data_IF_744986683812
#
_entry.id   IF_744986683812
#
_cell.length_a   1.000
_cell.length_b   1.000
_cell.length_c   1.000
_cell.angle_alpha   90.00
_cell.angle_beta   90.00
_cell.angle_gamma   90.00
#
_symmetry.space_group_name_H-M   'P 1'
#
loop_
_entity.id
_entity.type
_entity.pdbx_description
1 polymer ?
#
# COMPACT_ATOMS: atom_id res chain seq x y z
N UNK A 1 -39.54 -27.65 8.38
CA UNK A 1 -38.57 -26.63 7.66
C UNK A 1 -37.17 -26.14 8.64
N UNK A 2 -36.35 -26.76 8.51
CA UNK A 2 -35.06 -25.18 9.62
C UNK A 2 -35.35 -24.10 9.05
N UNK A 3 -35.84 -23.68 10.63
CA UNK A 3 -35.61 -22.56 10.83
C UNK A 3 -34.03 -22.04 10.51
N UNK A 4 -34.02 -20.35 10.38
CA UNK A 4 -33.35 -19.38 9.71
C UNK A 4 -32.70 -18.28 10.50
N UNK A 5 -31.85 -17.95 11.06
CA UNK A 5 -31.53 -16.94 11.81
C UNK A 5 -32.41 -15.48 11.51
N UNK A 6 -32.57 -14.53 12.37
CA UNK A 6 -33.66 -13.84 12.71
C UNK A 6 -32.93 -12.41 12.14
N UNK A 7 -31.34 -12.07 12.34
CA UNK A 7 -30.43 -11.32 10.98
C UNK A 7 -31.38 -11.45 9.78
N UNK A 8 -31.51 -12.21 8.98
CA UNK A 8 -31.95 -12.37 7.57
C UNK A 8 -30.61 -12.93 6.95
N UNK A 9 -30.03 -13.57 7.50
CA UNK A 9 -28.57 -14.29 6.75
C UNK A 9 -28.87 -15.82 6.15
N UNK A 10 -29.93 -16.15 6.21
CA UNK A 10 -30.09 -17.31 6.32
C UNK A 10 -29.17 -18.64 6.73
N UNK A 11 -28.71 -18.63 7.56
CA UNK A 11 -27.75 -19.50 8.38
C UNK A 11 -28.67 -20.49 9.04
N UNK A 12 -29.52 -21.78 8.47
CA UNK A 12 -30.13 -22.92 8.73
C UNK A 12 -29.69 -23.33 10.27
N UNK A 13 -30.58 -23.26 11.27
CA UNK A 13 -30.20 -23.88 12.23
C UNK A 13 -31.96 -25.09 12.91
N UNK A 14 -31.47 -26.07 13.26
CA UNK A 14 -32.41 -27.42 13.56
C UNK A 14 -33.79 -26.71 14.67
N UNK A 15 -34.89 -27.25 14.44
CA UNK A 15 -36.07 -27.44 14.98
C UNK A 15 -36.06 -28.82 16.00
N UNK A 16 -36.93 -28.41 17.17
CA UNK A 16 -37.23 -29.26 18.34
C UNK A 16 -37.83 -30.70 17.72
N UNK A 17 -38.36 -30.70 16.48
CA UNK A 17 -38.79 -31.25 15.77
C UNK A 17 -38.26 -32.27 14.38
N UNK A 18 -37.33 -31.75 14.31
CA UNK A 18 -36.03 -32.65 13.84
C UNK A 18 -35.48 -34.11 14.49
N UNK A 19 -35.34 -34.70 13.64
CA UNK A 19 -34.44 -36.00 14.46
C UNK A 19 -33.26 -35.42 15.17
N UNK A 20 -33.05 -36.24 16.14
CA UNK A 20 -31.72 -35.93 16.73
C UNK A 20 -30.26 -36.29 16.02
N UNK A 21 -29.28 -35.32 15.32
CA UNK A 21 -28.12 -35.79 14.30
C UNK A 21 -27.86 -34.73 15.07
N UNK A 22 -26.72 -34.44 15.88
CA UNK A 22 -25.54 -33.85 16.03
C UNK A 22 -24.13 -33.66 15.20
N UNK A 23 -23.88 -34.73 14.24
CA UNK A 23 -23.24 -34.26 13.21
C UNK A 23 -23.99 -33.24 11.84
N UNK A 24 -25.41 -34.03 11.71
CA UNK A 24 -25.60 -32.81 11.03
C UNK A 24 -26.16 -31.43 11.58
N UNK A 25 -26.68 -30.94 12.39
CA UNK A 25 -26.46 -30.05 13.38
C UNK A 25 -25.20 -29.45 13.19
N UNK A 26 -23.98 -29.81 13.63
CA UNK A 26 -22.36 -28.88 13.66
C UNK A 26 -21.92 -28.83 12.47
N UNK A 27 -22.31 -29.64 11.12
CA UNK A 27 -21.87 -29.28 10.09
C UNK A 27 -22.82 -28.01 9.53
N UNK A 28 -23.73 -27.99 9.63
CA UNK A 28 -24.77 -27.20 9.49
C UNK A 28 -24.66 -25.87 9.53
N UNK A 29 -24.16 -25.58 10.88
CA UNK A 29 -23.67 -24.42 11.59
C UNK A 29 -22.02 -24.14 11.15
N UNK A 30 -21.02 -24.83 10.92
CA UNK A 30 -19.86 -24.40 10.21
C UNK A 30 -20.31 -24.21 8.68
N UNK A 31 -21.13 -25.14 8.03
CA UNK A 31 -20.84 -24.59 6.62
C UNK A 31 -21.80 -23.02 6.54
N UNK A 32 -22.79 -23.21 7.69
CA UNK A 32 -23.58 -21.72 7.46
C UNK A 32 -22.82 -20.68 7.73
N UNK A 33 -21.45 -20.55 8.51
CA UNK A 33 -20.87 -19.59 9.24
C UNK A 33 -19.52 -19.31 8.35
N UNK A 34 -18.58 -20.55 8.43
CA UNK A 34 -17.46 -20.61 7.74
C UNK A 34 -17.35 -18.95 6.04
N UNK A 35 -18.49 -19.01 5.46
CA UNK A 35 -18.19 -18.36 4.79
C UNK A 35 -18.32 -16.45 4.71
N UNK A 36 -18.82 -16.81 6.20
CA UNK A 36 -19.14 -15.42 6.77
C UNK A 36 -18.11 -14.96 7.47
N UNK A 37 -17.01 -15.94 8.04
CA UNK A 37 -15.71 -15.46 8.78
C UNK A 37 -14.78 -15.02 7.87
N UNK A 38 -13.69 -14.97 8.10
CA UNK A 38 -12.61 -14.41 7.92
C UNK A 38 -11.62 -15.39 7.49
N UNK A 39 -11.89 -16.54 6.08
CA UNK A 39 -11.36 -17.60 5.48
C UNK A 39 -10.13 -17.72 5.68
N UNK A 40 -9.14 -18.38 6.01
CA UNK A 40 -7.59 -18.45 5.96
C UNK A 40 -7.29 -19.32 4.90
N UNK A 41 -6.29 -18.90 3.83
CA UNK A 41 -5.96 -19.59 3.05
C UNK A 41 -4.28 -19.38 2.63
N UNK A 42 -3.81 -20.54 2.41
CA UNK A 42 -1.90 -20.40 2.59
C UNK A 42 -1.73 -19.45 1.26
N UNK A 43 -2.80 -19.34 0.14
CA UNK A 43 -2.04 -18.49 -1.56
C UNK A 43 -3.75 -18.34 -1.86
N UNK A 44 -3.28 -17.48 -2.65
CA UNK A 44 -4.64 -17.35 -3.72
C UNK A 44 -4.90 -18.30 -4.53
N UNK A 45 -4.14 -18.87 -5.17
CA UNK A 45 -4.35 -20.74 -6.00
C UNK A 45 -4.97 -21.38 -4.78
N UNK A 46 -4.80 -21.74 -3.43
CA UNK A 46 -5.08 -22.88 -2.84
C UNK A 46 -6.53 -22.13 -2.93
N UNK A 47 -7.07 -21.04 -2.58
CA UNK A 47 -8.41 -20.47 -2.35
C UNK A 47 -9.10 -20.62 -3.50
N UNK A 48 -8.44 -20.52 -4.78
CA UNK A 48 -9.33 -20.82 -6.43
C UNK A 48 -9.69 -22.05 -6.47
N UNK A 49 -8.79 -23.17 -5.69
CA UNK A 49 -8.81 -24.79 -5.77
C UNK A 49 -10.28 -24.68 -4.81
N UNK A 50 -10.37 -24.21 -3.67
CA UNK A 50 -11.28 -24.72 -2.69
C UNK A 50 -12.75 -24.20 -3.19
N UNK A 51 -12.56 -22.69 -3.28
CA UNK A 51 -13.79 -21.91 -3.51
C UNK A 51 -13.98 -21.98 -4.75
N UNK A 52 -15.09 -22.79 -5.22
CA UNK A 52 -15.27 -23.01 -6.79
C UNK A 52 -16.45 -21.60 -7.43
N UNK A 53 -17.10 -21.33 -6.44
CA UNK A 53 -18.42 -20.81 -6.72
C UNK A 53 -18.65 -19.73 -5.01
N UNK A 54 -17.11 -19.08 -5.55
CA UNK A 54 -17.42 -17.44 -4.50
C UNK A 54 -19.15 -16.81 -4.33
N UNK A 55 -19.40 -16.51 -3.41
CA UNK A 55 -20.27 -15.32 -3.46
C UNK A 55 -20.10 -13.97 -2.47
N UNK A 56 -20.48 -12.83 -3.36
CA UNK A 56 -20.33 -11.81 -2.87
C UNK A 56 -20.18 -11.38 -1.64
N UNK A 57 -19.04 -10.76 -0.81
CA UNK A 57 -18.90 -10.78 0.25
C UNK A 57 -17.98 -11.49 1.13
N UNK A 58 -17.69 -12.77 0.63
CA UNK A 58 -17.00 -13.27 1.12
C UNK A 58 -15.60 -12.79 1.09
N UNK A 59 -14.90 -12.93 2.67
CA UNK A 59 -13.65 -12.30 3.07
C UNK A 59 -12.73 -13.91 3.40
N UNK A 60 -11.45 -13.08 2.58
CA UNK A 60 -10.32 -14.29 2.58
C UNK A 60 -9.04 -13.47 3.21
N UNK A 61 -8.51 -13.78 4.39
CA UNK A 61 -6.94 -13.27 4.22
C UNK A 61 -6.01 -14.62 3.62
N UNK A 62 -4.89 -14.42 2.95
CA UNK A 62 -3.57 -14.82 2.11
C UNK A 62 -2.47 -14.89 2.99
N UNK A 63 -2.07 -15.98 3.83
CA UNK A 63 -0.75 -15.78 4.42
C UNK A 63 0.47 -15.90 3.89
N UNK A 64 0.40 -15.71 2.06
CA UNK A 64 1.73 -15.94 1.50
C UNK A 64 2.22 -14.52 1.52
N UNK A 65 1.24 -13.40 0.76
CA UNK A 65 1.45 -12.16 0.94
C UNK A 65 0.53 -11.34 1.98
N UNK A 66 -0.02 -11.83 3.12
CA UNK A 66 -0.01 -11.25 4.37
C UNK A 66 -1.32 -10.08 3.67
N UNK A 67 -2.79 -10.48 2.97
CA UNK A 67 -3.43 -9.81 2.07
C UNK A 67 -4.71 -9.91 2.57
N UNK A 68 -5.92 -9.08 2.86
CA UNK A 68 -7.40 -9.62 3.11
C UNK A 68 -7.79 -8.91 1.67
N UNK A 69 -8.67 -9.68 1.39
CA UNK A 69 -9.33 -10.19 -0.28
C UNK A 69 -10.56 -10.42 0.27
N UNK A 70 -11.73 -9.47 -0.54
CA UNK A 70 -13.17 -9.76 -0.26
C UNK A 70 -13.48 -9.87 -1.85
N UNK A 71 -15.01 -11.54 -1.99
CA UNK A 71 -15.04 -10.84 -3.34
C UNK A 71 -16.14 -10.48 -3.61
N UNK A 72 -15.97 -9.14 -4.29
CA UNK A 72 -16.72 -8.24 -4.73
C UNK A 72 -17.90 -8.58 -5.90
N UNK A 73 -18.33 -10.02 -6.28
CA UNK A 73 -19.53 -10.55 -7.03
C UNK A 73 -18.84 -11.00 -8.40
N UNK A 74 -17.74 -10.59 -8.46
CA UNK A 74 -17.13 -10.87 -10.26
C UNK A 74 -15.67 -11.02 -9.75
N UNK A 75 -14.81 -10.70 -8.91
CA UNK A 75 -13.12 -11.21 -8.78
C UNK A 75 -12.96 -10.90 -6.87
N UNK A 76 -11.78 -11.89 -6.84
CA UNK A 76 -11.55 -11.28 -5.40
C UNK A 76 -10.36 -9.70 -5.60
N UNK A 77 -10.66 -8.76 -4.72
CA UNK A 77 -10.15 -7.90 -4.74
C UNK A 77 -9.57 -7.60 -3.29
N UNK A 78 -8.39 -7.06 -3.25
CA UNK A 78 -7.55 -6.60 -2.22
C UNK A 78 -8.16 -5.42 -1.28
N UNK A 79 -8.71 -5.77 -0.45
CA UNK A 79 -9.45 -4.49 0.53
C UNK A 79 -7.86 -4.16 1.38
N UNK A 80 -7.37 -4.55 1.79
CA UNK A 80 -6.44 -4.21 2.70
C UNK A 80 -5.17 -4.84 2.40
N UNK A 81 -3.62 -4.49 1.78
CA UNK A 81 -2.68 -5.08 1.74
C UNK A 81 -1.38 -3.90 2.29
N UNK A 82 -0.21 -4.23 2.69
CA UNK A 82 0.52 -3.17 2.96
C UNK A 82 1.76 -3.45 3.85
N UNK A 83 2.89 -3.37 4.00
CA UNK A 83 4.01 -3.90 4.70
C UNK A 83 3.80 -2.61 5.54
N UNK A 84 3.75 -2.96 7.03
CA UNK A 84 3.60 -1.47 8.06
C UNK A 84 5.56 -1.15 8.09
N UNK A 85 5.98 -1.86 7.76
CA UNK A 85 7.53 -1.71 7.65
C UNK A 85 7.69 -0.80 6.77
N UNK A 86 8.89 0.19 7.24
CA UNK A 86 9.00 1.11 6.69
C UNK A 86 10.72 1.01 5.51
N UNK A 87 10.77 0.91 4.24
CA UNK A 87 12.02 0.48 3.41
C UNK A 87 12.98 1.53 3.52
N UNK A 88 14.21 1.66 3.82
CA UNK A 88 15.26 2.82 3.56
C UNK A 88 15.31 3.03 1.89
N UNK A 89 15.16 4.18 1.71
CA UNK A 89 16.10 4.63 0.37
C UNK A 89 17.31 5.22 0.66
N UNK A 90 18.05 4.23 -0.55
CA UNK A 90 19.52 4.44 -0.28
C UNK A 90 19.95 5.89 -0.91
N UNK A 91 20.30 6.65 -0.58
CA UNK A 91 20.47 7.85 -1.11
C UNK A 91 22.01 8.02 -2.25
N UNK A 92 21.56 8.78 -3.55
CA UNK A 92 22.83 8.99 -4.22
C UNK A 92 23.88 9.91 -3.66
N UNK A 93 24.94 9.73 -4.07
CA UNK A 93 25.99 10.84 -3.44
C UNK A 93 25.73 12.38 -3.89
N UNK A 94 25.82 13.11 -2.79
CA UNK A 94 25.54 14.66 -2.76
C UNK A 94 23.55 14.87 -2.11
N UNK A 95 23.58 13.63 -1.74
CA UNK A 95 22.56 13.83 -0.46
C UNK A 95 22.59 13.46 0.36
N UNK A 96 22.22 13.75 1.73
CA UNK A 96 22.49 12.80 2.95
C UNK A 96 21.02 12.91 3.31
N UNK A 97 20.68 12.05 4.62
CA UNK A 97 19.18 11.89 5.35
C UNK A 97 19.51 13.22 6.52
N UNK A 98 18.09 12.87 6.87
CA UNK A 98 17.43 13.61 7.93
C UNK A 98 17.41 15.03 7.49
N UNK A 99 17.04 15.70 6.65
CA UNK A 99 16.94 17.20 6.43
C UNK A 99 16.05 17.73 6.87
N UNK A 100 16.14 19.31 7.82
CA UNK A 100 15.21 19.15 9.02
C UNK A 100 14.64 18.50 10.16
N UNK A 101 15.89 17.77 10.37
CA UNK A 101 15.59 16.62 11.19
C UNK A 101 14.38 15.74 10.85
N UNK A 102 14.15 15.37 9.85
CA UNK A 102 13.09 15.21 9.74
C UNK A 102 13.06 12.98 9.39
N UNK A 103 14.29 13.14 9.99
CA UNK A 103 14.61 11.35 9.82
C UNK A 103 15.18 10.87 8.43
N UNK A 104 15.10 9.34 8.42
CA UNK A 104 15.75 9.04 6.95
C UNK A 104 14.83 9.25 6.51
N UNK A 105 15.07 9.19 4.85
CA UNK A 105 14.55 8.57 4.03
C UNK A 105 13.57 7.42 3.80
N UNK A 106 12.35 7.14 3.59
CA UNK A 106 11.90 5.76 3.61
C UNK A 106 10.77 5.76 2.66
N UNK A 107 10.11 4.75 1.97
CA UNK A 107 9.26 4.54 1.50
C UNK A 107 8.55 3.37 2.05
N UNK A 108 7.08 3.05 1.58
CA UNK A 108 6.14 1.73 1.63
C UNK A 108 5.37 1.81 0.79
N UNK A 109 4.55 0.55 0.21
CA UNK A 109 3.59 0.36 -0.90
C UNK A 109 2.32 -0.71 0.04
N UNK A 110 1.74 0.32 0.24
CA UNK A 110 0.26 0.56 0.67
C UNK A 110 -0.76 0.13 -0.49
N UNK A 111 -2.05 -0.43 0.58
CA UNK A 111 -3.21 -0.37 -0.10
C UNK A 111 -4.11 1.27 0.34
N UNK A 112 -4.04 2.18 -0.63
CA UNK A 112 -4.79 3.33 -0.04
C UNK A 112 -5.96 3.40 -1.35
N UNK A 113 -7.44 3.21 -0.39
CA UNK A 113 -8.96 3.20 -1.16
C UNK A 113 -9.24 2.38 -2.37
N UNK A 114 -8.30 1.21 -2.35
CA UNK A 114 -8.15 -0.07 -3.64
C UNK A 114 -7.09 0.30 -4.40
N UNK A 115 -6.09 1.01 -4.07
CA UNK A 115 -5.20 1.25 -5.62
C UNK A 115 -3.36 1.00 -4.51
N UNK A 116 -3.07 0.94 -5.04
CA UNK A 116 -1.69 0.09 -4.87
C UNK A 116 -0.59 1.62 -4.80
N UNK A 117 -0.74 2.39 -3.59
CA UNK A 117 -0.20 3.57 -3.19
C UNK A 117 1.35 3.36 -2.99
N UNK A 118 2.31 4.00 -3.19
CA UNK A 118 3.52 4.41 -2.64
C UNK A 118 3.66 5.52 -1.90
N UNK A 119 3.69 5.18 -0.70
CA UNK A 119 4.26 6.64 0.33
C UNK A 119 5.73 6.69 0.82
N UNK A 120 5.74 7.97 0.61
CA UNK A 120 7.11 8.43 1.38
C UNK A 120 7.54 8.97 2.99
N UNK A 121 8.17 9.39 3.38
CA UNK A 121 8.45 9.90 4.54
C UNK A 121 10.03 10.02 4.51
N UNK A 122 10.54 11.30 5.13
CA UNK A 122 11.93 11.57 5.86
C UNK A 122 12.18 13.19 5.12
N UNK A 123 13.95 13.66 5.48
CA UNK A 123 14.30 14.41 4.83
C UNK A 123 15.13 14.36 4.23
N UNK A 124 15.95 14.99 3.26
CA UNK A 124 16.75 15.13 2.70
C UNK A 124 17.39 16.15 2.69
N UNK A 125 18.56 16.33 2.90
CA UNK A 125 19.64 17.43 2.71
C UNK A 125 19.92 17.26 1.19
N UNK A 126 20.07 18.67 0.89
CA UNK A 126 20.39 18.80 -0.34
C UNK A 126 21.64 19.26 -0.85
N UNK A 127 23.07 18.85 -1.47
CA UNK A 127 24.17 19.77 -2.23
C UNK A 127 23.74 20.03 -3.40
N UNK A 128 24.65 21.11 -3.78
CA UNK A 128 24.65 21.76 -5.23
C UNK A 128 25.88 21.84 -5.32
N UNK A 129 26.48 22.13 -6.96
CA UNK A 129 27.76 22.51 -7.29
C UNK A 129 27.38 23.32 -8.54
N UNK A 130 29.13 23.89 -9.23
CA UNK A 130 28.49 25.29 -10.02
C UNK A 130 27.08 24.35 -11.23
N UNK A 131 26.90 23.08 -11.52
CA UNK A 131 26.25 22.90 -12.57
C UNK A 131 24.82 22.24 -11.80
N UNK A 132 24.27 22.83 -10.70
CA UNK A 132 23.30 22.95 -10.32
C UNK A 132 23.04 21.60 -8.84
N UNK A 133 22.17 20.94 -9.00
CA UNK A 133 21.70 19.96 -8.53
C UNK A 133 22.39 18.84 -8.91
N UNK A 134 23.30 17.74 -7.50
CA UNK A 134 23.91 16.77 -7.55
C UNK A 134 23.19 15.43 -8.33
N UNK A 135 23.59 14.64 -9.80
CA UNK A 135 22.94 13.87 -10.07
C UNK A 135 21.52 14.24 -10.85
N UNK A 136 21.31 15.45 -11.03
CA UNK A 136 20.03 15.92 -12.35
C UNK A 136 19.11 15.71 -11.34
N UNK A 137 19.34 15.48 -9.92
CA UNK A 137 18.35 15.81 -8.68
C UNK A 137 17.52 14.48 -8.12
N UNK A 138 18.20 13.20 -9.03
CA UNK A 138 17.79 11.69 -8.89
C UNK A 138 18.46 11.78 -7.12
N UNK A 139 17.48 11.29 -6.18
CA UNK A 139 17.91 11.35 -4.54
C UNK A 139 18.38 9.79 -4.53
N UNK A 140 17.98 8.57 -4.93
CA UNK A 140 18.42 7.76 -4.34
C UNK A 140 19.46 6.72 -5.56
N UNK A 141 20.31 6.05 -4.91
CA UNK A 141 21.72 5.19 -5.69
C UNK A 141 20.80 4.01 -6.26
N UNK A 142 19.74 3.13 -6.01
CA UNK A 142 19.21 2.40 -6.32
C UNK A 142 18.20 2.41 -6.66
N UNK A 143 16.92 2.14 -7.50
CA UNK A 143 16.20 2.24 -8.00
C UNK A 143 15.35 1.33 -7.55
N UNK A 144 14.04 2.51 -6.93
CA UNK A 144 12.83 1.39 -6.35
C UNK A 144 12.74 -0.02 -7.15
N UNK A 145 11.94 -1.15 -6.48
CA UNK A 145 11.70 -2.18 -6.66
C UNK A 145 10.52 -2.44 -7.73
N UNK A 146 10.27 -3.31 -8.47
CA UNK A 146 9.28 -2.97 -9.52
C UNK A 146 7.60 -2.75 -8.81
N UNK A 147 7.84 -3.45 -7.99
CA UNK A 147 6.01 -3.52 -7.15
C UNK A 147 5.95 -2.05 -6.77
N UNK A 148 7.08 -0.82 -6.28
CA UNK A 148 7.28 0.51 -6.13
C UNK A 148 6.78 1.43 -7.36
N UNK A 149 6.84 1.18 -7.82
CA UNK A 149 6.86 2.03 -9.41
C UNK A 149 5.69 2.29 -10.39
N UNK A 150 5.51 3.38 -10.41
CA UNK A 150 4.50 3.68 -11.03
C UNK A 150 4.33 3.32 -12.55
N UNK A 151 3.21 3.21 -13.08
CA UNK A 151 3.06 2.83 -14.56
C UNK A 151 3.26 4.06 -15.10
N UNK A 152 3.28 5.26 -14.42
CA UNK A 152 3.60 6.88 -15.55
C UNK A 152 4.55 7.61 -14.68
N UNK A 153 5.19 8.52 -14.48
CA UNK A 153 5.74 9.78 -13.57
C UNK A 153 4.59 10.07 -12.81
N UNK A 154 4.93 10.36 -11.75
CA UNK A 154 4.31 11.34 -10.99
C UNK A 154 4.93 12.56 -10.08
N UNK A 155 4.15 12.98 -10.47
CA UNK A 155 5.05 14.48 -9.81
C UNK A 155 3.79 15.14 -8.67
N UNK A 156 4.66 15.56 -7.13
CA UNK A 156 4.21 15.69 -6.02
C UNK A 156 5.31 17.00 -5.72
N UNK A 157 4.84 17.27 -4.73
CA UNK A 157 4.34 18.73 -4.49
C UNK A 157 5.10 18.31 -3.24
N UNK A 158 6.74 19.03 -3.05
CA UNK A 158 7.28 18.96 -1.39
C UNK A 158 7.58 19.67 -0.74
N UNK A 159 7.65 20.01 0.44
CA UNK A 159 8.03 21.20 1.37
C UNK A 159 9.64 20.86 0.86
N UNK A 160 10.40 22.41 1.03
CA UNK A 160 11.45 22.78 1.81
C UNK A 160 11.85 23.57 2.07
N UNK A 161 13.30 23.63 1.90
CA UNK A 161 13.85 24.69 2.99
C UNK A 161 13.37 26.50 2.52
N UNK A 162 12.96 27.35 3.31
CA UNK A 162 12.82 28.54 3.07
C UNK A 162 13.89 29.48 2.96
N UNK A 163 14.66 29.26 4.23
CA UNK A 163 16.01 29.76 4.43
C UNK A 163 17.46 29.76 3.66
N UNK A 164 17.39 29.46 2.83
CA UNK A 164 18.32 29.18 1.63
C UNK A 164 17.44 28.96 -0.14
N UNK A 165 16.31 29.47 -0.37
CA UNK A 165 15.93 29.08 -1.15
C UNK A 165 14.44 30.19 -0.96
N UNK A 166 14.22 30.52 -2.02
CA UNK A 166 12.85 31.86 -2.81
C UNK A 166 11.66 30.83 -2.80
N UNK A 167 11.80 29.67 -2.90
CA UNK A 167 10.34 28.51 -3.34
C UNK A 167 10.56 27.82 -1.88
N UNK A 168 8.96 28.08 -1.32
CA UNK A 168 8.83 27.00 0.25
C UNK A 168 8.52 25.31 -0.41
N UNK A 169 8.44 25.21 -1.52
CA UNK A 169 8.35 23.88 -2.06
C UNK A 169 9.07 23.88 -3.68
N UNK A 170 9.18 22.47 -3.72
CA UNK A 170 9.75 21.96 -4.75
C UNK A 170 8.95 20.63 -5.52
N UNK A 171 9.29 20.36 -6.71
CA UNK A 171 8.63 19.25 -7.47
C UNK A 171 9.26 18.41 -7.05
N UNK A 172 8.95 16.88 -7.05
CA UNK A 172 9.58 15.63 -6.49
C UNK A 172 9.01 14.60 -7.55
N UNK A 173 9.54 14.40 -8.45
CA UNK A 173 8.87 13.09 -9.81
C UNK A 173 9.38 11.57 -9.28
N UNK A 174 8.59 10.78 -9.08
CA UNK A 174 8.62 9.15 -9.49
C UNK A 174 8.49 8.53 -10.57
N UNK A 175 9.77 8.32 -11.24
CA UNK A 175 9.83 8.08 -12.40
C UNK A 175 9.36 6.21 -12.58
N UNK A 176 8.57 6.31 -14.27
CA UNK A 176 8.58 4.84 -14.36
C UNK A 176 9.72 3.52 -13.93
N UNK A 177 10.75 4.30 -14.26
CA UNK A 177 12.25 2.77 -14.24
C UNK A 177 12.36 2.75 -12.35
N UNK A 178 11.52 4.01 -11.48
CA UNK A 178 12.05 3.65 -9.95
C UNK A 178 12.91 4.72 -9.27
N UNK A 179 13.62 5.62 -10.47
CA UNK A 179 14.48 6.94 -9.70
C UNK A 179 13.03 7.68 -9.21
N UNK A 180 13.44 8.33 -8.36
CA UNK A 180 13.05 9.26 -7.78
C UNK A 180 13.93 10.60 -7.75
N UNK A 181 13.33 11.62 -8.56
CA UNK A 181 14.00 13.24 -8.25
C UNK A 181 12.98 14.86 -8.06
N UNK A 182 14.24 15.28 -7.47
CA UNK A 182 14.08 16.60 -7.26
C UNK A 182 13.97 17.46 -8.26
N UNK A 183 13.03 18.47 -8.62
CA UNK A 183 13.18 18.78 -9.98
C UNK A 183 12.33 20.25 -9.51
N UNK A 184 13.32 21.17 -10.70
CA UNK A 184 12.69 22.74 -10.34
C UNK A 184 13.13 23.86 -9.60
N UNK A 185 14.98 23.17 -9.62
CA UNK A 185 15.70 23.75 -8.78
C UNK A 185 16.92 24.59 -9.50
N UNK A 186 16.53 24.36 -10.51
CA UNK A 186 17.27 25.14 -11.89
C UNK A 186 17.19 27.10 -12.41
N UNK A 187 16.74 27.36 -11.16
CA UNK A 187 16.68 28.74 -10.75
C UNK A 187 18.09 29.05 -9.64
N UNK A 188 18.68 30.07 -10.01
CA UNK A 188 19.94 30.27 -8.82
C UNK A 188 19.49 30.33 -7.86
N UNK A 189 18.39 31.22 -7.61
CA UNK A 189 17.96 31.57 -6.08
C UNK A 189 16.67 30.19 -5.63
N UNK A 190 16.35 29.17 -6.41
CA UNK A 190 16.02 27.88 -5.61
C UNK A 190 16.62 27.24 -5.70
N UNK A 191 17.31 27.18 -4.27
CA UNK A 191 18.03 25.92 -3.83
C UNK A 191 18.23 25.76 -2.54
N UNK A 192 16.96 24.82 -2.66
CA UNK A 192 16.89 24.92 -0.88
C UNK A 192 17.50 23.67 -0.24
N UNK A 193 18.23 24.12 1.00
CA UNK A 193 19.31 23.28 1.64
C UNK A 193 18.69 21.67 1.82
N UNK A 194 17.13 21.67 2.30
CA UNK A 194 16.56 20.65 2.23
C UNK A 194 15.70 20.30 2.05
N UNK A 195 14.76 18.90 1.24
CA UNK A 195 13.48 19.03 1.06
C UNK A 195 12.54 17.66 2.17
N UNK A 196 11.31 18.00 2.43
CA UNK A 196 10.63 16.80 2.92
C UNK A 196 10.36 15.52 2.11
N UNK A 197 9.67 14.74 2.24
CA UNK A 197 9.12 13.51 1.87
C UNK A 197 8.29 13.17 2.08
N UNK A 198 8.16 13.76 3.43
CA UNK A 198 6.56 13.43 4.92
C UNK A 198 5.05 14.21 4.28
N UNK A 199 4.52 13.05 3.73
CA UNK A 199 3.09 13.36 3.12
C UNK A 199 2.88 12.98 2.16
N UNK A 200 4.15 12.80 1.03
CA UNK A 200 4.06 12.17 -0.04
C UNK A 200 3.58 11.27 -0.45
N UNK A 201 2.35 10.95 -1.46
CA UNK A 201 1.99 9.40 -1.74
C UNK A 201 1.33 9.77 -3.33
N UNK A 202 1.99 8.41 -3.88
CA UNK A 202 1.52 8.54 -5.41
C UNK A 202 0.57 7.14 -5.62
N UNK A 203 -0.33 6.78 -6.50
CA UNK A 203 -0.76 5.84 -7.03
C UNK A 203 -0.10 5.21 -8.07
N UNK A 204 0.31 3.92 -8.00
CA UNK A 204 1.48 3.03 -8.97
C UNK A 204 0.65 2.85 -10.42
#
# INVERSE_FOLDING_TARGET
MPLTDSYGQNITYPTLTDKPNAQTMGQGIVDGLTPRSVMRFPSASVRGATIKTPVAGMVAWLDDVKRLEVYDGTAWVSFAFGTNAWKNISLASGFTANGNANGTPQYRVVNMFGEATIMLRGGIDVTYDANGIKNGGVINSVMLPVDARPSYRRSLVAACSVGASESAAVKVDINTNGSIAIVGTNKTDIKPAWVSLNGLFASL
#
